data_IF_303977152279
#
_entry.id   IF_303977152279
#
_cell.length_a   1.000
_cell.length_b   1.000
_cell.length_c   1.000
_cell.angle_alpha   90.00
_cell.angle_beta   90.00
_cell.angle_gamma   90.00
#
_symmetry.space_group_name_H-M   'P 1'
#
loop_
_entity.id
_entity.type
_entity.pdbx_description
1 polymer ?
#
# COMPACT_ATOMS: atom_id res chain seq x y z
N UNK A 1 -37.31 -33.53 -16.65
CA UNK A 1 -36.54 -31.98 -16.54
C UNK A 1 -36.43 -30.80 -15.46
N UNK A 2 -36.53 -31.67 -13.86
CA UNK A 2 -36.53 -30.52 -12.80
C UNK A 2 -34.75 -31.09 -12.50
N UNK A 3 -34.31 -32.04 -12.53
CA UNK A 3 -32.99 -32.47 -12.15
C UNK A 3 -31.67 -31.42 -13.00
N UNK A 4 -32.46 -30.94 -14.41
CA UNK A 4 -31.60 -30.51 -15.04
C UNK A 4 -31.34 -28.45 -14.90
N UNK A 5 -32.17 -28.33 -13.98
CA UNK A 5 -32.57 -27.05 -13.51
C UNK A 5 -31.65 -26.50 -12.33
N UNK A 6 -31.30 -27.35 -11.46
CA UNK A 6 -30.85 -27.72 -10.57
C UNK A 6 -29.00 -27.75 -10.85
N UNK A 7 -28.88 -27.99 -12.04
CA UNK A 7 -27.39 -28.26 -12.60
C UNK A 7 -27.23 -26.58 -13.06
N UNK A 8 -27.89 -25.76 -13.74
CA UNK A 8 -27.82 -24.70 -14.60
C UNK A 8 -27.71 -23.83 -12.93
N UNK A 9 -28.64 -24.14 -11.81
CA UNK A 9 -28.57 -22.71 -10.98
C UNK A 9 -27.25 -23.15 -10.21
N UNK A 10 -26.43 -24.25 -9.84
CA UNK A 10 -25.15 -24.28 -9.73
C UNK A 10 -23.91 -23.94 -10.45
N UNK A 11 -24.05 -24.28 -11.58
CA UNK A 11 -23.11 -23.43 -12.61
C UNK A 11 -23.44 -22.52 -12.49
N UNK A 12 -24.55 -21.31 -12.40
CA UNK A 12 -24.58 -19.89 -12.34
C UNK A 12 -23.93 -19.51 -11.26
N UNK A 13 -24.05 -20.15 -10.17
CA UNK A 13 -23.17 -19.69 -8.68
C UNK A 13 -21.97 -19.96 -8.41
N UNK A 14 -21.37 -20.33 -9.20
CA UNK A 14 -19.64 -21.32 -9.21
C UNK A 14 -19.10 -19.76 -10.32
N UNK A 15 -19.85 -19.39 -11.17
CA UNK A 15 -19.50 -18.06 -11.67
C UNK A 15 -19.28 -16.97 -10.91
N UNK A 16 -20.70 -16.71 -10.31
CA UNK A 16 -20.57 -15.47 -9.77
C UNK A 16 -19.48 -15.42 -8.33
N UNK A 17 -18.89 -16.54 -8.16
CA UNK A 17 -18.20 -16.64 -6.70
C UNK A 17 -16.78 -15.99 -7.32
N UNK A 18 -16.82 -15.97 -8.43
CA UNK A 18 -15.27 -15.98 -9.76
C UNK A 18 -15.01 -14.42 -9.68
N UNK A 19 -16.31 -13.05 -9.12
CA UNK A 19 -15.70 -12.07 -9.35
C UNK A 19 -14.44 -11.48 -8.04
N UNK A 20 -13.74 -11.30 -8.75
CA UNK A 20 -12.43 -10.63 -8.00
C UNK A 20 -12.09 -10.33 -6.64
N UNK A 21 -11.57 -10.42 -5.50
CA UNK A 21 -11.46 -9.86 -4.24
C UNK A 21 -11.19 -8.51 -4.42
N UNK A 22 -12.36 -7.68 -4.60
CA UNK A 22 -11.53 -6.02 -4.48
C UNK A 22 -10.83 -6.04 -2.66
N UNK A 23 -9.39 -6.19 -2.79
CA UNK A 23 -8.79 -5.97 -1.71
C UNK A 23 -8.90 -4.62 -1.99
N UNK A 24 -9.61 -3.88 -1.07
CA UNK A 24 -9.05 -2.29 -0.57
C UNK A 24 -8.00 -3.09 0.62
N UNK A 25 -6.96 -3.31 0.32
CA UNK A 25 -5.94 -3.07 1.74
C UNK A 25 -5.63 -1.94 2.27
N UNK A 26 -5.28 -1.75 3.68
CA UNK A 26 -5.08 -1.36 4.93
C UNK A 26 -3.20 -0.86 4.80
N UNK A 27 -3.11 0.38 5.31
CA UNK A 27 -1.85 0.41 6.22
C UNK A 27 -2.33 1.75 7.19
N UNK A 28 -0.90 1.14 8.35
CA UNK A 28 -1.02 2.56 9.20
C UNK A 28 0.05 3.10 9.02
N UNK A 29 -0.22 4.58 9.56
CA UNK A 29 0.84 5.53 9.15
C UNK A 29 1.91 5.87 9.72
N UNK A 30 3.15 5.85 9.35
CA UNK A 30 4.19 6.60 10.20
C UNK A 30 4.48 8.23 9.76
N UNK A 31 5.10 8.84 10.66
CA UNK A 31 5.35 9.88 10.04
C UNK A 31 7.14 10.16 10.81
N UNK A 32 7.14 10.58 9.68
CA UNK A 32 9.24 10.18 9.50
C UNK A 32 9.33 11.82 9.32
N UNK A 33 10.77 12.08 9.70
CA UNK A 33 11.56 13.09 9.28
C UNK A 33 12.81 13.44 8.46
N UNK A 34 13.62 14.12 8.10
CA UNK A 34 15.05 14.05 7.04
C UNK A 34 15.81 13.19 7.42
N UNK A 35 15.62 12.64 9.10
CA UNK A 35 16.65 12.02 9.33
C UNK A 35 16.09 10.57 9.32
N UNK A 36 15.34 10.07 9.09
CA UNK A 36 14.66 8.86 9.16
C UNK A 36 14.38 8.46 10.69
N UNK A 37 14.19 9.85 11.15
CA UNK A 37 13.25 9.30 12.93
C UNK A 37 12.04 9.05 12.45
N UNK A 38 11.25 8.56 13.10
CA UNK A 38 10.09 8.26 12.98
C UNK A 38 9.08 7.68 14.57
N UNK A 39 7.67 7.88 14.11
CA UNK A 39 6.96 7.59 15.31
C UNK A 39 5.54 7.36 14.38
N UNK A 40 4.37 6.20 14.96
CA UNK A 40 3.31 6.12 14.40
C UNK A 40 2.30 6.71 15.03
N UNK A 41 1.70 7.46 13.48
CA UNK A 41 0.67 8.75 13.87
C UNK A 41 -0.70 7.62 14.52
N UNK A 42 -1.21 7.90 15.67
CA UNK A 42 -1.98 7.26 16.48
C UNK A 42 -3.44 7.78 16.23
N UNK A 43 -4.10 6.27 15.39
CA UNK A 43 -5.90 6.92 15.35
C UNK A 43 -6.08 7.25 14.24
N UNK A 44 -4.98 6.67 13.41
CA UNK A 44 -5.06 6.67 11.55
C UNK A 44 -5.06 5.12 10.98
N UNK A 45 -5.77 5.17 9.96
CA UNK A 45 -5.46 3.88 8.94
C UNK A 45 -6.19 4.42 7.61
N UNK A 46 -5.59 3.90 6.65
CA UNK A 46 -5.90 4.14 5.66
C UNK A 46 -5.94 3.24 4.72
N UNK A 47 -7.27 3.31 3.46
CA UNK A 47 -7.20 2.17 2.54
C UNK A 47 -6.29 2.37 1.21
N UNK A 48 -6.44 1.62 0.40
CA UNK A 48 -5.26 1.84 -0.56
C UNK A 48 -4.95 0.65 -1.14
N UNK A 49 -3.81 0.23 -2.12
CA UNK A 49 -3.29 -0.97 -2.58
C UNK A 49 -1.31 -1.16 -2.36
N UNK A 50 -1.48 -2.14 -2.06
CA UNK A 50 0.36 -1.79 -2.24
C UNK A 50 0.89 -2.36 -3.42
N UNK A 51 1.31 -2.03 -4.08
CA UNK A 51 1.84 -1.85 -5.50
C UNK A 51 3.60 -2.44 -5.46
N UNK A 52 3.97 -3.05 -5.95
CA UNK A 52 5.55 -3.90 -6.33
C UNK A 52 5.66 -3.64 -7.77
N UNK A 53 6.53 -2.31 -7.95
CA UNK A 53 7.58 -2.21 -9.08
C UNK A 53 9.03 -2.70 -9.00
N UNK A 54 8.98 -2.93 -10.10
CA UNK A 54 10.50 -3.09 -10.63
C UNK A 54 11.46 -1.78 -10.52
N UNK A 55 12.85 -1.41 -10.40
CA UNK A 55 13.32 -0.22 -10.48
C UNK A 55 14.65 -0.65 -11.07
N UNK A 56 15.66 -1.33 -11.35
CA UNK A 56 17.13 -1.43 -12.17
C UNK A 56 17.24 -2.89 -11.60
N UNK A 57 18.00 -4.16 -12.04
CA UNK A 57 18.48 -4.83 -11.86
C UNK A 57 17.29 -6.08 -11.33
N UNK A 58 18.01 -6.64 -10.41
CA UNK A 58 17.28 -7.38 -9.43
C UNK A 58 16.39 -6.75 -8.51
N UNK A 59 16.49 -5.18 -7.89
CA UNK A 59 15.59 -4.33 -7.32
C UNK A 59 14.57 -3.71 -7.38
N UNK A 60 13.55 -4.18 -6.29
CA UNK A 60 12.02 -3.75 -6.55
C UNK A 60 11.95 -2.33 -5.43
N UNK A 61 10.89 -2.00 -5.55
CA UNK A 61 10.51 -1.05 -4.64
C UNK A 61 9.28 -1.48 -4.37
N UNK A 62 8.42 -0.86 -3.13
CA UNK A 62 7.10 -1.26 -2.70
C UNK A 62 6.56 0.33 -2.74
N UNK A 63 5.30 0.25 -3.19
CA UNK A 63 4.46 1.44 -3.02
C UNK A 63 2.92 1.47 -2.15
N UNK A 64 2.21 2.16 -1.93
CA UNK A 64 1.31 2.17 -1.17
C UNK A 64 0.40 3.20 -2.16
N UNK A 65 -0.95 3.13 -3.04
CA UNK A 65 -1.94 3.58 -3.62
C UNK A 65 -2.75 4.33 -2.98
N UNK A 66 -2.59 5.79 -2.56
CA UNK A 66 -3.50 6.15 -1.54
C UNK A 66 -4.86 6.34 -2.14
N UNK A 67 -5.79 5.89 -1.69
CA UNK A 67 -7.50 5.94 -2.36
C UNK A 67 -7.34 7.54 -2.65
N UNK A 68 -7.64 7.99 -1.78
CA UNK A 68 -7.86 9.67 -0.92
C UNK A 68 -6.86 10.47 -1.67
N UNK A 69 -5.93 10.50 -2.44
CA UNK A 69 -5.19 10.80 -3.03
C UNK A 69 -4.45 11.93 -2.25
N UNK A 70 -4.03 13.16 -2.86
CA UNK A 70 -3.08 14.32 -2.46
C UNK A 70 -2.95 15.09 -1.21
N UNK A 71 -4.52 15.57 -1.60
CA UNK A 71 -4.97 16.17 -0.87
C UNK A 71 -5.58 15.55 0.83
N UNK A 72 -5.86 14.25 0.52
CA UNK A 72 -5.72 13.31 2.45
C UNK A 72 -4.19 13.29 2.28
N UNK A 73 -2.99 13.07 1.18
CA UNK A 73 -1.89 13.25 1.86
C UNK A 73 -1.63 14.31 2.79
N UNK A 74 -1.74 15.34 2.19
CA UNK A 74 -1.66 16.64 2.71
C UNK A 74 -1.97 16.96 4.14
N UNK A 75 -3.24 16.28 4.32
CA UNK A 75 -3.93 16.37 5.33
C UNK A 75 -3.03 15.37 6.84
N UNK A 76 -3.05 14.58 6.20
CA UNK A 76 -1.86 13.20 7.05
C UNK A 76 -0.56 14.17 7.43
N UNK A 77 -0.14 14.33 6.74
CA UNK A 77 1.04 15.49 6.57
C UNK A 77 1.20 16.82 7.97
N UNK A 78 -0.07 16.89 7.83
CA UNK A 78 -0.58 18.07 8.60
C UNK A 78 -0.63 17.58 10.45
N UNK A 79 -1.34 16.49 10.38
CA UNK A 79 -1.47 15.78 11.46
C UNK A 79 -0.16 15.11 11.81
N UNK A 80 0.74 14.91 11.40
CA UNK A 80 2.26 14.27 11.31
C UNK A 80 2.83 15.50 12.09
N UNK A 81 3.02 16.94 11.66
CA UNK A 81 3.33 18.02 12.25
C UNK A 81 2.54 17.97 13.70
N UNK A 82 1.63 17.90 13.49
CA UNK A 82 0.82 18.65 14.75
C UNK A 82 0.95 17.57 16.00
N UNK A 83 1.35 16.53 15.86
CA UNK A 83 1.52 15.33 16.91
C UNK A 83 3.12 15.30 17.08
N UNK A 84 4.41 15.39 16.24
CA UNK A 84 5.69 15.05 16.36
C UNK A 84 6.09 16.31 16.16
N UNK A 85 6.04 17.49 15.44
CA UNK A 85 6.54 18.72 15.02
C UNK A 85 6.76 19.09 14.09
N UNK A 86 7.06 20.05 13.09
CA UNK A 86 7.33 20.26 12.31
C UNK A 86 8.50 20.15 11.17
N UNK A 87 9.58 18.96 11.69
CA UNK A 87 10.15 18.66 11.58
C UNK A 87 9.45 16.72 10.51
N UNK A 88 8.39 16.51 10.83
CA UNK A 88 8.04 15.06 10.87
C UNK A 88 7.19 14.94 9.50
N UNK A 89 7.33 15.81 8.57
CA UNK A 89 7.01 15.81 6.89
C UNK A 89 6.53 15.12 6.16
N UNK A 90 6.84 13.71 6.68
CA UNK A 90 6.67 12.63 5.58
C UNK A 90 5.88 11.14 6.60
N UNK A 91 4.44 11.93 5.89
CA UNK A 91 3.59 10.60 6.19
C UNK A 91 4.00 9.30 5.42
N UNK A 92 4.21 7.82 5.91
CA UNK A 92 4.32 7.17 4.68
C UNK A 92 3.82 5.92 5.35
N UNK A 93 3.40 5.05 4.65
CA UNK A 93 2.76 3.78 4.92
C UNK A 93 3.82 2.67 5.70
N UNK A 94 2.68 2.16 6.34
CA UNK A 94 3.72 1.03 7.11
C UNK A 94 2.79 -0.07 7.80
N UNK A 95 3.03 -1.28 7.80
CA UNK A 95 2.25 -2.50 8.68
C UNK A 95 2.84 -2.68 9.78
N UNK A 96 3.55 -2.29 10.23
CA UNK A 96 4.64 -2.58 11.34
C UNK A 96 5.72 -2.03 11.40
N UNK A 97 6.47 -2.16 12.84
CA UNK A 97 7.64 -1.02 12.71
C UNK A 97 9.18 -1.89 11.92
N UNK A 98 9.09 -2.90 11.71
CA UNK A 98 9.81 -3.24 10.77
C UNK A 98 9.76 -3.25 9.56
N UNK A 99 8.91 -2.72 9.10
CA UNK A 99 8.53 -2.66 7.57
C UNK A 99 9.52 -2.08 6.71
N UNK A 100 10.03 -2.59 5.40
CA UNK A 100 10.57 -1.67 4.99
C UNK A 100 10.33 -0.28 4.59
N UNK A 101 10.91 0.88 3.99
CA UNK A 101 10.91 2.20 3.82
C UNK A 101 10.35 2.36 2.93
N UNK A 102 8.58 2.80 2.90
CA UNK A 102 8.15 3.02 2.01
C UNK A 102 6.66 4.14 1.59
N UNK A 103 6.72 4.42 0.18
CA UNK A 103 6.17 6.18 0.37
C UNK A 103 4.64 5.83 -0.68
N UNK A 104 3.98 6.94 -0.10
CA UNK A 104 2.39 6.84 -0.69
C UNK A 104 2.87 7.06 -2.25
N UNK A 105 2.14 6.94 -2.99
CA UNK A 105 1.66 7.39 -4.71
C UNK A 105 0.03 7.73 -4.78
N UNK A 106 0.42 8.52 -5.81
CA UNK A 106 -1.40 8.86 -6.61
C UNK A 106 -1.74 7.50 -7.19
N UNK A 107 -3.15 7.91 -8.04
CA UNK A 107 -3.84 6.56 -8.73
C UNK A 107 -2.82 6.69 -10.15
N UNK A 108 -1.91 7.61 -10.70
CA UNK A 108 -1.15 7.29 -11.56
C UNK A 108 0.28 7.47 -11.40
N UNK A 109 0.60 6.80 -10.30
CA UNK A 109 1.68 6.37 -9.98
C UNK A 109 3.19 7.31 -9.57
N UNK A 110 2.26 8.62 -9.54
CA UNK A 110 3.40 10.06 -9.02
C UNK A 110 3.44 9.50 -7.36
N UNK A 111 4.94 9.41 -6.99
CA UNK A 111 5.63 9.35 -5.20
C UNK A 111 5.14 10.49 -5.02
N UNK A 112 4.47 10.28 -3.24
CA UNK A 112 4.85 11.34 -2.26
C UNK A 112 5.90 11.66 -1.54
N UNK A 113 6.92 12.62 -1.01
CA UNK A 113 7.98 12.98 -0.69
C UNK A 113 8.30 11.46 0.66
N UNK A 114 9.10 10.97 1.15
CA UNK A 114 9.52 10.34 2.33
C UNK A 114 10.69 9.52 1.67
N UNK A 115 11.51 8.60 2.42
CA UNK A 115 11.95 7.43 2.51
C UNK A 115 12.01 6.63 1.90
N UNK A 116 12.76 5.60 1.02
CA UNK A 116 12.15 4.62 0.15
C UNK A 116 13.52 3.70 0.60
N UNK A 117 13.19 2.28 0.64
CA UNK A 117 13.86 1.52 1.00
C UNK A 117 13.81 0.41 -0.86
N UNK A 118 14.99 0.27 -1.47
CA UNK A 118 14.85 -0.86 -3.05
C UNK A 118 15.20 -2.12 -1.66
N UNK A 119 14.52 -3.07 -2.40
CA UNK A 119 14.34 -4.62 -1.82
C UNK A 119 14.86 -5.38 -3.13
N UNK A 120 16.07 -5.88 -2.55
CA UNK A 120 16.69 -7.11 -3.91
C UNK A 120 15.48 -8.37 -3.94
N UNK A 121 15.93 -8.83 -4.99
CA UNK A 121 14.58 -9.85 -5.54
C UNK A 121 15.28 -11.46 -5.47
N UNK A 122 15.86 -12.23 -4.49
CA UNK A 122 16.58 -13.38 -4.68
C UNK A 122 16.01 -13.88 -5.88
N UNK A 123 14.61 -14.41 -6.24
CA UNK A 123 13.83 -14.90 -6.89
C UNK A 123 14.80 -15.26 -8.31
N UNK A 124 15.05 -14.30 -8.79
CA UNK A 124 15.74 -13.72 -10.47
C UNK A 124 17.19 -14.86 -10.39
N UNK A 125 17.75 -14.87 -9.42
CA UNK A 125 19.01 -15.91 -9.01
C UNK A 125 19.12 -17.32 -9.38
N UNK A 126 18.08 -17.93 -8.88
CA UNK A 126 17.84 -19.20 -8.98
C UNK A 126 16.72 -19.91 -9.80
N UNK A 127 17.08 -18.91 -11.45
CA UNK A 127 16.84 -19.40 -12.66
C UNK A 127 17.61 -19.69 -13.21
N UNK A 128 18.97 -20.09 -12.84
CA UNK A 128 19.76 -20.66 -13.91
C UNK A 128 20.10 -22.03 -13.89
#
# INVERSE_FOLDING_TARGET
MIKKFYLIILISFVLFCNNKPSFASYTYIICADKHKNWNWLEGFIVDGIWIKKHVKGNYFSRYFVLDEGIEYYKFLREECKNQFGNDFIYPQPSLHSFSNWTVFTDKDGNKFPGHETLIYNFDKILRI
#
